data_IF_613228925143
#
_entry.id   IF_613228925143
#
_cell.length_a   1.000
_cell.length_b   1.000
_cell.length_c   1.000
_cell.angle_alpha   90.00
_cell.angle_beta   90.00
_cell.angle_gamma   90.00
#
_symmetry.space_group_name_H-M   'P 1'
#
loop_
_entity.id
_entity.type
_entity.pdbx_description
1 polymer ?
#
# COMPACT_ATOMS: atom_id res chain seq x y z
N UNK A 1 5.48 5.12 -14.56
CA UNK A 1 6.73 6.31 -15.10
C UNK A 1 6.22 7.49 -15.74
N UNK A 2 4.97 7.53 -15.90
CA UNK A 2 3.95 8.75 -16.58
C UNK A 2 3.32 9.00 -15.29
N UNK A 3 3.37 8.64 -14.13
CA UNK A 3 2.47 9.14 -13.03
C UNK A 3 1.03 8.76 -13.46
N UNK A 4 0.59 7.57 -13.73
CA UNK A 4 -0.63 7.27 -13.79
C UNK A 4 -0.61 6.31 -12.63
N UNK A 5 -1.72 6.55 -11.86
CA UNK A 5 -2.04 5.43 -10.39
C UNK A 5 -2.22 3.92 -11.01
N UNK A 6 -1.79 2.97 -10.63
CA UNK A 6 -2.05 1.80 -11.75
C UNK A 6 -2.54 0.53 -10.19
N UNK A 7 -3.66 0.02 -10.47
CA UNK A 7 -4.14 -1.12 -9.63
C UNK A 7 -3.41 -2.62 -9.90
N UNK A 8 -2.36 -2.66 -8.72
CA UNK A 8 -1.75 -4.15 -9.78
C UNK A 8 -0.83 -4.29 -8.35
N UNK A 9 -1.23 -5.91 -7.74
CA UNK A 9 -0.31 -6.67 -6.65
C UNK A 9 1.01 -6.38 -6.59
N UNK A 10 1.87 -6.80 -7.64
CA UNK A 10 3.24 -6.97 -7.54
C UNK A 10 4.11 -5.85 -8.29
N UNK A 11 5.32 -5.98 -7.83
CA UNK A 11 5.96 -4.87 -8.31
C UNK A 11 6.99 -4.95 -9.24
N UNK A 12 6.27 -5.96 -10.21
CA UNK A 12 6.92 -6.39 -11.59
C UNK A 12 5.79 -7.57 -12.06
N UNK A 13 6.24 -7.23 -13.35
CA UNK A 13 5.26 -8.20 -14.84
C UNK A 13 5.18 -9.79 -14.31
N UNK A 14 6.53 -9.79 -13.74
CA UNK A 14 7.15 -11.65 -13.78
C UNK A 14 5.96 -12.90 -13.84
N UNK A 15 5.57 -12.22 -12.55
CA UNK A 15 4.23 -13.42 -12.01
C UNK A 15 3.23 -13.66 -13.08
N UNK A 16 2.53 -12.18 -13.36
CA UNK A 16 1.45 -11.93 -14.12
C UNK A 16 1.16 -12.02 -15.71
N UNK A 17 2.61 -11.26 -16.05
CA UNK A 17 2.37 -11.63 -17.98
C UNK A 17 4.12 -12.16 -18.07
N UNK A 18 4.93 -13.11 -17.38
CA UNK A 18 5.74 -13.49 -17.80
C UNK A 18 6.82 -12.73 -18.14
N UNK A 19 6.78 -11.02 -17.59
CA UNK A 19 7.74 -10.00 -18.04
C UNK A 19 8.95 -9.53 -17.14
N UNK A 20 10.18 -9.95 -16.74
CA UNK A 20 11.24 -9.62 -15.80
C UNK A 20 11.07 -8.10 -16.33
N UNK A 21 9.90 -6.81 -16.00
CA UNK A 21 10.25 -5.34 -15.64
C UNK A 21 9.17 -5.09 -14.73
N UNK A 22 9.87 -4.09 -14.12
CA UNK A 22 8.65 -3.15 -12.79
C UNK A 22 7.74 -2.39 -13.55
N UNK A 23 6.83 -2.51 -12.48
CA UNK A 23 5.66 -1.56 -13.02
C UNK A 23 6.00 0.11 -12.96
N UNK A 24 6.94 0.28 -12.52
CA UNK A 24 7.30 1.84 -12.06
C UNK A 24 8.20 2.36 -13.27
N UNK A 25 8.64 1.39 -13.73
CA UNK A 25 9.91 1.70 -15.21
C UNK A 25 8.79 1.69 -16.71
N UNK A 26 7.35 1.39 -16.54
CA UNK A 26 6.58 0.90 -17.44
C UNK A 26 5.72 2.60 -17.72
N UNK A 27 5.61 2.89 -18.98
CA UNK A 27 3.99 3.66 -18.84
C UNK A 27 2.79 3.11 -18.96
N UNK A 28 1.61 3.78 -18.66
CA UNK A 28 0.43 3.09 -18.34
C UNK A 28 0.12 2.40 -19.73
N UNK A 29 0.36 3.41 -21.16
CA UNK A 29 0.52 2.62 -22.63
C UNK A 29 1.03 1.41 -22.71
N UNK A 30 2.00 1.48 -22.32
CA UNK A 30 3.07 0.15 -22.04
C UNK A 30 2.20 -1.01 -21.21
N UNK A 31 1.81 -0.72 -20.33
CA UNK A 31 1.58 -1.97 -19.45
C UNK A 31 0.10 -1.83 -19.58
N UNK A 32 -0.87 -1.53 -21.06
CA UNK A 32 -1.98 -2.28 -21.56
C UNK A 32 -1.77 -2.92 -22.55
N UNK A 33 -0.08 -3.08 -23.11
CA UNK A 33 0.16 -4.23 -23.89
C UNK A 33 0.63 -5.53 -23.26
N UNK A 34 0.17 -5.46 -21.63
CA UNK A 34 0.49 -7.06 -21.19
C UNK A 34 -0.80 -7.58 -20.90
N UNK A 35 -1.03 -8.92 -21.34
CA UNK A 35 -2.21 -10.00 -21.11
C UNK A 35 -1.85 -10.15 -19.59
N UNK A 36 -2.65 -10.21 -18.70
CA UNK A 36 -2.03 -10.53 -17.26
C UNK A 36 -3.27 -12.08 -17.40
N UNK A 37 -2.06 -13.27 -16.31
CA UNK A 37 -2.69 -14.70 -16.49
C UNK A 37 -3.08 -15.26 -17.72
N UNK A 38 -2.69 -14.81 -19.01
CA UNK A 38 -3.15 -15.46 -20.24
C UNK A 38 -4.65 -14.70 -20.79
N UNK A 39 -5.01 -14.05 -19.72
CA UNK A 39 -6.72 -13.68 -20.05
C UNK A 39 -6.62 -12.36 -20.96
N UNK A 40 -7.77 -12.05 -21.46
CA UNK A 40 -7.33 -10.61 -22.08
C UNK A 40 -7.60 -9.07 -21.47
N UNK A 41 -7.70 -9.55 -19.97
CA UNK A 41 -7.27 -8.32 -18.76
C UNK A 41 -6.26 -7.76 -18.57
N UNK A 42 -5.79 -5.94 -18.59
CA UNK A 42 -5.03 -5.86 -18.68
C UNK A 42 -5.59 -5.02 -16.92
N UNK A 43 -3.78 -4.17 -16.68
CA UNK A 43 -3.80 -3.26 -15.47
C UNK A 43 -4.43 -2.11 -15.71
N UNK A 44 -5.49 -2.04 -14.54
CA UNK A 44 -6.29 -1.26 -14.94
C UNK A 44 -5.76 0.42 -14.31
N UNK A 45 -6.50 1.42 -14.96
CA UNK A 45 -5.52 2.46 -13.77
C UNK A 45 -6.64 2.87 -12.63
N UNK A 46 -6.06 3.66 -11.68
CA UNK A 46 -6.56 3.51 -9.92
C UNK A 46 -8.41 4.16 -10.73
N UNK A 47 -8.57 5.69 -11.35
CA UNK A 47 -9.45 6.04 -11.69
C UNK A 47 -10.24 5.32 -12.38
N UNK A 48 -10.02 4.45 -13.18
CA UNK A 48 -11.20 2.79 -13.55
C UNK A 48 -11.59 2.20 -12.62
N UNK A 49 -10.92 2.14 -11.86
CA UNK A 49 -11.57 1.19 -10.88
C UNK A 49 -12.02 1.74 -9.57
N UNK A 50 -11.83 2.87 -9.26
CA UNK A 50 -12.97 3.81 -8.68
C UNK A 50 -14.21 4.21 -9.20
N UNK A 51 -14.11 4.57 -10.65
CA UNK A 51 -15.41 5.10 -11.88
C UNK A 51 -16.30 3.61 -11.51
N UNK A 52 -15.64 2.30 -11.37
CA UNK A 52 -16.49 0.92 -11.66
C UNK A 52 -17.20 0.48 -10.39
N UNK A 53 -16.32 1.47 -8.99
CA UNK A 53 -16.84 1.23 -7.95
C UNK A 53 -17.74 2.00 -7.65
N UNK A 54 -18.10 3.65 -7.98
CA UNK A 54 -18.81 4.38 -8.37
C UNK A 54 -19.49 4.60 -6.48
N UNK A 55 -18.74 4.48 -5.54
CA UNK A 55 -19.29 4.48 -4.03
C UNK A 55 -20.17 3.13 -3.58
N UNK A 56 -20.47 1.76 -4.37
CA UNK A 56 -21.70 1.04 -4.19
C UNK A 56 -20.72 0.60 -2.79
N UNK A 57 -19.39 0.09 -2.71
CA UNK A 57 -19.16 -0.56 -1.59
C UNK A 57 -17.61 0.46 -1.22
N UNK A 58 -17.30 0.37 0.42
CA UNK A 58 -16.68 0.73 0.80
C UNK A 58 -14.91 -0.01 0.56
N UNK A 59 -14.13 1.12 0.12
CA UNK A 59 -12.65 0.94 -0.29
C UNK A 59 -11.43 0.59 0.59
N UNK A 60 -10.91 -0.83 0.39
CA UNK A 60 -9.69 -0.92 1.81
C UNK A 60 -8.29 -0.58 0.12
N UNK A 61 -7.59 0.23 0.65
CA UNK A 61 -6.39 0.81 -0.56
C UNK A 61 -5.05 0.64 0.00
N UNK A 62 -4.56 -0.32 -0.30
CA UNK A 62 -2.58 -0.49 -0.22
C UNK A 62 -2.13 0.67 -1.07
N UNK A 63 -1.63 1.21 -0.26
CA UNK A 63 -0.59 2.36 -1.12
C UNK A 63 0.85 1.45 -0.89
N UNK A 64 1.44 1.01 -2.67
CA UNK A 64 2.62 0.33 -2.75
C UNK A 64 3.81 1.35 -2.74
N UNK A 65 3.83 1.93 -1.25
CA UNK A 65 4.77 2.87 -1.60
C UNK A 65 6.74 2.65 -1.30
N UNK A 66 7.22 2.97 -2.31
CA UNK A 66 9.09 2.74 -1.94
C UNK A 66 9.56 3.73 -1.12
N UNK A 67 10.50 4.40 -1.50
CA UNK A 67 11.32 5.27 -0.19
C UNK A 67 10.73 6.53 -0.92
N UNK A 68 10.29 6.66 -2.05
CA UNK A 68 10.22 8.43 -2.93
C UNK A 68 8.40 7.66 -3.54
N UNK A 69 7.76 7.98 -2.49
CA UNK A 69 5.68 7.92 -2.67
C UNK A 69 5.26 9.31 -2.53
N UNK A 70 5.88 10.56 -2.52
CA UNK A 70 4.72 11.56 -2.61
C UNK A 70 4.20 11.86 -3.53
N UNK A 71 4.65 11.63 -4.81
CA UNK A 71 3.67 11.96 -6.17
C UNK A 71 2.65 10.87 -5.87
N UNK A 72 2.95 9.38 -5.61
CA UNK A 72 1.74 8.28 -5.51
C UNK A 72 1.15 9.33 -4.86
N UNK A 73 1.16 9.58 -3.57
CA UNK A 73 0.10 9.86 -2.61
C UNK A 73 -0.61 11.21 -2.73
N UNK A 74 0.53 12.19 -3.95
CA UNK A 74 -0.71 13.24 -3.90
C UNK A 74 -1.58 12.92 -5.34
N UNK A 75 -1.58 11.93 -6.13
CA UNK A 75 -2.26 11.56 -6.82
C UNK A 75 -3.40 10.86 -6.96
N UNK A 76 -3.03 9.90 -5.93
CA UNK A 76 -4.38 9.19 -5.26
C UNK A 76 -4.96 9.82 -4.78
N UNK A 77 -4.55 10.70 -3.70
CA UNK A 77 -5.27 11.44 -2.86
C UNK A 77 -6.38 12.34 -3.61
N UNK A 78 -5.74 12.60 -5.01
CA UNK A 78 -6.97 13.38 -5.72
C UNK A 78 -7.77 13.14 -6.08
N UNK A 79 -7.47 12.14 -6.37
CA UNK A 79 -8.88 10.77 -7.25
C UNK A 79 -9.91 10.53 -6.35
N UNK A 80 -8.98 9.96 -4.98
CA UNK A 80 -9.67 10.15 -3.86
C UNK A 80 -10.49 11.02 -3.30
N UNK A 81 -10.52 12.32 -3.35
CA UNK A 81 -11.29 13.15 -2.92
C UNK A 81 -12.31 13.61 -4.18
N UNK A 82 -12.53 12.81 -4.94
CA UNK A 82 -13.85 12.88 -5.77
C UNK A 82 -14.26 11.72 -5.56
N UNK A 83 -13.80 10.40 -5.05
CA UNK A 83 -14.62 9.38 -4.92
C UNK A 83 -15.75 9.59 -3.65
N UNK A 84 -17.40 8.87 -4.04
CA UNK A 84 -18.56 9.57 -3.87
C UNK A 84 -18.50 8.27 -1.94
N UNK A 85 -17.59 6.89 -1.79
CA UNK A 85 -17.87 6.17 -1.21
C UNK A 85 -16.87 6.08 -0.29
N UNK A 86 -17.02 5.31 0.81
CA UNK A 86 -16.35 5.35 2.06
C UNK A 86 -14.96 4.52 1.17
N UNK A 87 -13.64 4.63 1.94
CA UNK A 87 -12.34 4.30 1.84
C UNK A 87 -11.66 4.28 3.14
N UNK A 88 -10.54 3.51 3.24
CA UNK A 88 -9.60 3.70 3.85
C UNK A 88 -8.58 3.14 3.08
N UNK A 89 -7.22 4.05 3.56
CA UNK A 89 -5.71 3.78 2.88
C UNK A 89 -4.83 2.86 3.83
N UNK A 90 -4.16 1.68 3.76
CA UNK A 90 -2.90 1.59 3.86
C UNK A 90 -1.61 0.74 3.20
N UNK A 91 -0.98 1.09 4.20
CA UNK A 91 0.72 0.80 3.75
C UNK A 91 1.52 -0.07 4.14
N UNK A 92 2.39 -0.64 4.01
CA UNK A 92 3.66 -1.13 4.58
C UNK A 92 4.89 0.19 5.22
N UNK A 93 4.75 1.30 4.19
CA UNK A 93 5.52 2.47 4.24
C UNK A 93 4.76 3.47 5.37
N UNK A 94 5.26 3.72 6.39
CA UNK A 94 5.05 4.37 7.28
C UNK A 94 5.24 6.03 7.35
N UNK A 95 6.22 6.70 6.10
CA UNK A 95 5.93 7.77 5.20
C UNK A 95 4.92 8.27 4.85
N UNK A 96 4.14 7.39 3.84
CA UNK A 96 3.08 7.35 3.06
C UNK A 96 1.86 7.63 4.44
N UNK A 97 1.61 6.76 4.86
CA UNK A 97 1.06 6.98 6.14
C UNK A 97 0.96 8.66 6.76
N UNK A 98 1.98 9.13 6.73
CA UNK A 98 2.14 10.24 7.52
C UNK A 98 1.98 11.12 6.58
N UNK A 99 2.43 10.99 5.29
CA UNK A 99 2.00 12.19 4.36
C UNK A 99 0.43 12.30 4.66
N UNK A 100 -0.61 11.30 4.60
CA UNK A 100 -1.85 10.98 4.59
C UNK A 100 -2.61 11.68 5.70
N UNK A 101 -2.05 11.37 7.15
CA UNK A 101 -1.89 11.96 8.09
C UNK A 101 -2.39 13.62 8.00
N UNK A 102 -1.02 14.22 6.97
CA UNK A 102 -0.66 15.90 7.40
C UNK A 102 -1.35 16.46 6.36
N UNK A 103 -1.74 15.48 4.67
CA UNK A 103 -3.01 16.29 3.95
C UNK A 103 -4.04 15.61 3.96
N UNK A 104 -4.64 14.92 4.35
CA UNK A 104 -5.83 14.32 4.34
C UNK A 104 -6.60 13.46 6.17
N UNK A 105 -6.16 14.56 6.87
CA UNK A 105 -6.04 14.04 8.66
C UNK A 105 -7.42 12.96 8.87
N UNK A 106 -8.61 13.33 8.03
CA UNK A 106 -10.19 12.80 8.05
C UNK A 106 -9.83 11.49 7.75
N UNK A 107 -9.11 10.93 6.58
CA UNK A 107 -9.04 9.54 5.56
C UNK A 107 -8.34 8.46 6.86
N UNK A 108 -9.21 7.51 7.18
CA UNK A 108 -8.71 6.62 8.25
C UNK A 108 -7.37 5.76 7.38
N UNK A 109 -6.41 5.13 8.20
CA UNK A 109 -5.35 4.85 7.77
C UNK A 109 -4.98 3.75 8.95
N UNK A 110 -4.11 2.86 7.71
CA UNK A 110 -3.77 1.45 8.61
C UNK A 110 -2.42 0.87 8.07
N UNK A 111 -1.78 0.46 9.03
CA UNK A 111 -0.23 0.64 9.35
C UNK A 111 -0.33 -1.07 8.79
N UNK A 112 0.18 -1.28 7.40
CA UNK A 112 0.43 -3.15 6.84
C UNK A 112 1.49 -2.98 7.95
N UNK A 113 2.12 -4.10 8.42
CA UNK A 113 2.95 -5.11 8.94
C UNK A 113 3.19 -6.37 9.37
N UNK A 114 4.18 -7.06 9.07
CA UNK A 114 5.05 -8.31 9.30
C UNK A 114 6.38 -8.69 9.93
N UNK A 115 6.37 -9.93 10.28
CA UNK A 115 7.89 -9.54 10.83
C UNK A 115 9.25 -10.05 9.28
N UNK A 116 9.52 -9.17 9.22
CA UNK A 116 10.75 -8.71 8.38
C UNK A 116 12.31 -9.65 8.61
N UNK A 117 11.83 -10.06 9.57
CA UNK A 117 13.33 -11.06 9.93
C UNK A 117 13.66 -12.28 8.72
N UNK A 118 12.89 -12.51 8.50
CA UNK A 118 12.81 -13.96 6.98
C UNK A 118 12.66 -13.38 5.91
N UNK A 119 12.67 -12.51 5.48
CA UNK A 119 11.92 -11.91 3.89
C UNK A 119 13.83 -11.34 3.15
N UNK A 120 14.74 -12.02 3.27
CA UNK A 120 15.78 -11.15 2.89
C UNK A 120 15.94 -10.17 2.27
N UNK A 121 15.19 -8.93 2.59
CA UNK A 121 15.19 -7.63 2.39
C UNK A 121 16.56 -7.16 2.47
N UNK A 122 17.12 -6.46 1.62
CA UNK A 122 18.62 -5.75 1.49
C UNK A 122 18.44 -4.45 2.12
N UNK A 123 17.29 -4.46 3.59
CA UNK A 123 17.04 -3.24 4.29
C UNK A 123 17.93 -3.12 5.60
N UNK A 124 18.73 -2.58 5.75
CA UNK A 124 19.51 -2.59 7.26
C UNK A 124 18.57 -2.83 8.58
N UNK A 125 19.31 -3.66 9.28
CA UNK A 125 18.97 -4.97 10.24
C UNK A 125 17.85 -3.83 11.07
N UNK A 126 18.29 -2.47 11.69
CA UNK A 126 17.79 -1.39 12.36
C UNK A 126 16.26 -1.41 11.83
N UNK A 127 16.41 -0.58 10.67
CA UNK A 127 15.08 -0.16 9.62
C UNK A 127 14.17 -1.54 9.93
N UNK A 128 14.71 -2.56 9.43
CA UNK A 128 13.90 -4.03 9.24
C UNK A 128 12.94 -4.22 10.83
N UNK A 129 13.98 -3.97 11.63
CA UNK A 129 13.05 -3.77 13.06
C UNK A 129 12.09 -2.98 13.83
N UNK A 130 12.79 -1.55 13.50
CA UNK A 130 11.81 -0.67 12.99
C UNK A 130 10.09 -0.78 12.97
N UNK A 131 10.30 -1.50 11.55
CA UNK A 131 9.08 -2.07 10.59
C UNK A 131 8.61 -3.49 11.43
N UNK A 132 9.06 -4.11 11.50
CA UNK A 132 8.42 -5.09 12.49
C UNK A 132 7.55 -4.43 13.44
N UNK A 133 8.43 -4.20 14.48
CA UNK A 133 8.02 -3.65 16.20
C UNK A 133 6.91 -2.16 15.63
N UNK A 134 6.97 -1.65 14.69
CA UNK A 134 5.95 -0.24 14.20
C UNK A 134 6.18 0.90 14.83
N UNK A 135 8.04 0.73 15.03
CA UNK A 135 7.92 1.90 15.73
C UNK A 135 8.04 3.22 15.28
N UNK A 136 7.59 3.37 14.05
CA UNK A 136 6.98 4.59 13.45
C UNK A 136 5.25 4.74 13.45
N UNK A 137 5.01 4.14 14.42
CA UNK A 137 3.42 4.59 14.62
C UNK A 137 2.99 5.90 15.48
N UNK A 138 4.50 6.21 16.32
CA UNK A 138 4.30 7.74 16.72
C UNK A 138 4.33 8.83 15.95
N UNK A 139 4.46 8.82 14.95
CA UNK A 139 4.91 9.62 13.71
C UNK A 139 3.97 9.54 12.57
N UNK A 140 2.97 8.63 12.04
CA UNK A 140 2.17 8.07 11.30
C UNK A 140 1.02 8.38 12.02
N UNK A 141 0.52 7.73 13.07
CA UNK A 141 -0.38 7.26 13.74
C UNK A 141 -1.40 7.00 13.01
N UNK A 142 -1.68 5.66 12.77
CA UNK A 142 -2.20 5.04 12.33
C UNK A 142 -3.73 4.57 13.13
N UNK A 143 -5.35 4.81 12.32
CA UNK A 143 -6.11 4.24 13.19
C UNK A 143 -5.94 2.69 13.30
N UNK A 144 -5.73 1.96 12.60
CA UNK A 144 -5.37 0.78 12.62
C UNK A 144 -4.17 -0.16 12.02
N UNK A 145 -4.22 -1.06 12.50
CA UNK A 145 -3.01 -2.12 12.43
C UNK A 145 -3.57 -3.34 11.45
N UNK A 146 -2.41 -3.92 10.52
CA UNK A 146 -2.80 -5.27 9.50
C UNK A 146 -1.52 -5.39 10.11
N UNK A 147 -1.57 -6.74 11.04
CA UNK A 147 -0.31 -6.83 11.54
C UNK A 147 -0.76 -8.84 10.60
N UNK A 148 0.23 -9.51 9.61
CA UNK A 148 0.46 -10.73 9.48
C UNK A 148 -0.38 -11.99 9.95
N UNK A 149 -1.04 -12.20 10.33
CA UNK A 149 -1.56 -13.27 11.09
C UNK A 149 -0.54 -14.41 11.35
N UNK A 150 -0.04 -14.72 10.07
CA UNK A 150 0.99 -15.84 10.38
C UNK A 150 2.39 -15.57 11.67
N UNK A 151 2.19 -14.46 12.61
CA UNK A 151 3.12 -13.78 13.07
C UNK A 151 2.10 -13.17 14.61
N UNK A 152 0.79 -13.40 14.81
CA UNK A 152 -0.47 -13.12 15.36
C UNK A 152 0.52 -13.47 17.44
N UNK A 153 0.96 -14.50 17.03
CA UNK A 153 1.51 -14.96 18.44
C UNK A 153 3.35 -14.54 18.89
N UNK A 154 3.27 -13.30 18.21
CA UNK A 154 5.20 -13.14 18.36
C UNK A 154 5.40 -11.60 19.34
N UNK A 155 6.21 -11.64 19.82
CA UNK A 155 6.87 -10.05 20.74
C UNK A 155 6.10 -8.97 20.14
N UNK A 156 6.27 -8.81 18.72
CA UNK A 156 5.97 -7.34 18.40
C UNK A 156 4.44 -7.28 18.60
N UNK A 157 3.91 -8.36 18.17
CA UNK A 157 2.29 -7.94 18.04
C UNK A 157 1.65 -7.87 19.70
N UNK A 158 2.11 -8.92 20.81
CA UNK A 158 2.37 -8.72 22.07
C UNK A 158 2.80 -7.33 22.68
N UNK A 159 3.24 -6.76 22.54
CA UNK A 159 4.09 -4.96 22.70
C UNK A 159 3.20 -4.11 21.77
N UNK A 160 2.69 -4.49 20.42
CA UNK A 160 1.50 -3.48 19.92
C UNK A 160 0.00 -3.73 20.94
N UNK A 161 -0.04 -4.84 21.23
CA UNK A 161 -1.70 -4.74 22.12
C UNK A 161 -1.82 -4.44 23.13
N UNK A 162 -0.36 -4.30 23.89
CA UNK A 162 -0.38 -3.69 25.42
C UNK A 162 -0.16 -2.77 25.48
N UNK A 163 0.31 -1.64 24.30
CA UNK A 163 0.87 -0.25 23.89
C UNK A 163 -0.21 0.68 23.38
N UNK A 164 -0.73 0.01 22.70
CA UNK A 164 -1.83 0.87 22.08
C UNK A 164 -3.27 0.15 22.15
N UNK A 165 -3.60 -0.34 23.04
CA UNK A 165 -4.65 -1.15 23.40
C UNK A 165 -4.81 -2.16 22.47
N UNK A 166 -4.94 -2.46 20.92
CA UNK A 166 -5.59 -3.37 20.13
C UNK A 166 -5.94 -4.27 20.70
N UNK A 167 -7.35 -4.51 20.35
CA UNK A 167 -8.22 -5.91 20.15
C UNK A 167 -7.94 -7.09 19.19
#
# INVERSE_FOLDING_TARGET
>A
KDGVPVVFHDWDLKRAAGVDRKIRDCTFEELQSYRLFGSSQTIPAFETVLELADGRTPLIIELKAEIVHRELCEKCAVLLDRYPGEYCIESFSPLALGWFKRHRPNVLRGQLATNHRGEGLKTPVIVREMLTYCMLNGFCRPDFIAYNCQFSNTLPVEMLRYFYKCK
#
